data_IF_595407988875
#
_entry.id   IF_595407988875
#
_cell.length_a   1.000
_cell.length_b   1.000
_cell.length_c   1.000
_cell.angle_alpha   90.00
_cell.angle_beta   90.00
_cell.angle_gamma   90.00
#
_symmetry.space_group_name_H-M   'P 1'
#
loop_
_entity.id
_entity.type
_entity.pdbx_description
1 polymer ?
#
# COMPACT_ATOMS: atom_id res chain seq x y z
N UNK A 1 0.91 -32.62 -4.64
CA UNK A 1 0.02 -31.99 -4.98
C UNK A 1 -0.55 -31.24 -3.94
N UNK A 2 -1.39 -31.37 -3.42
CA UNK A 2 -1.63 -30.85 -1.98
C UNK A 2 -0.77 -30.07 -1.06
N UNK A 3 0.43 -30.81 -0.64
CA UNK A 3 1.47 -30.16 0.58
C UNK A 3 2.07 -29.20 -0.77
N UNK A 4 2.74 -29.51 -1.76
CA UNK A 4 3.01 -28.60 -2.42
C UNK A 4 2.60 -27.22 -3.05
N UNK A 5 1.22 -27.14 -2.80
CA UNK A 5 0.49 -26.05 -2.32
C UNK A 5 0.57 -25.31 -1.46
N UNK A 6 0.49 -26.03 -0.18
CA UNK A 6 0.84 -25.23 1.35
C UNK A 6 1.88 -24.69 1.30
N UNK A 7 2.75 -25.42 0.83
CA UNK A 7 4.23 -24.91 0.91
C UNK A 7 4.37 -23.62 0.06
N UNK A 8 4.00 -23.62 -1.27
CA UNK A 8 3.95 -22.31 -1.68
C UNK A 8 2.84 -20.72 -1.29
N UNK A 9 1.99 -21.38 -0.62
CA UNK A 9 1.37 -20.72 -0.08
C UNK A 9 1.60 -19.72 1.08
N UNK A 10 2.59 -20.56 1.75
CA UNK A 10 3.22 -20.14 3.26
C UNK A 10 4.47 -19.03 2.42
N UNK A 11 5.46 -19.48 1.57
CA UNK A 11 6.24 -19.02 0.66
C UNK A 11 6.05 -17.47 0.16
N UNK A 12 4.70 -17.55 -0.13
CA UNK A 12 3.89 -16.05 -0.82
C UNK A 12 3.14 -15.18 0.35
N UNK A 13 2.45 -15.71 1.04
CA UNK A 13 2.66 -15.22 2.62
C UNK A 13 3.63 -14.51 3.24
N UNK A 14 4.62 -15.34 3.59
CA UNK A 14 5.89 -14.76 4.11
C UNK A 14 6.69 -13.54 2.88
N UNK A 15 6.36 -14.01 1.43
CA UNK A 15 6.71 -12.78 0.47
C UNK A 15 6.29 -11.58 1.14
N UNK A 16 4.79 -11.69 0.98
CA UNK A 16 4.11 -10.27 1.62
C UNK A 16 3.89 -9.83 2.55
N UNK A 17 4.09 -10.63 3.54
CA UNK A 17 4.63 -9.98 5.09
C UNK A 17 5.90 -9.12 5.02
N UNK A 18 6.89 -9.47 4.38
CA UNK A 18 8.62 -8.99 4.26
C UNK A 18 7.98 -7.85 3.07
N UNK A 19 7.45 -7.97 1.79
CA UNK A 19 7.33 -6.34 1.32
C UNK A 19 5.99 -5.70 1.25
N UNK A 20 5.43 -5.97 2.06
CA UNK A 20 4.25 -5.20 2.24
C UNK A 20 4.93 -3.92 3.15
N UNK A 21 5.68 -4.25 4.19
CA UNK A 21 6.36 -3.00 4.83
C UNK A 21 7.30 -2.00 3.78
N UNK A 22 7.84 -2.43 2.64
CA UNK A 22 8.71 -2.19 1.94
C UNK A 22 8.04 -1.34 0.70
N UNK A 23 8.39 -0.17 0.38
CA UNK A 23 7.60 0.21 -0.66
C UNK A 23 7.95 -0.09 -2.51
N UNK A 24 8.24 -1.95 -2.57
CA UNK A 24 8.32 -2.27 -3.72
C UNK A 24 7.07 -3.52 -4.55
N UNK A 25 5.83 -2.83 -4.03
CA UNK A 25 4.64 -3.23 -4.63
C UNK A 25 4.83 -4.99 -4.38
N UNK A 26 4.21 -5.39 -2.61
CA UNK A 26 4.00 -6.67 -2.34
C UNK A 26 3.11 -7.64 -3.53
N UNK A 27 2.15 -6.76 -4.28
CA UNK A 27 1.45 -7.80 -5.47
C UNK A 27 2.23 -8.24 -6.33
N UNK A 28 3.02 -7.25 -6.72
CA UNK A 28 4.02 -7.45 -8.19
C UNK A 28 4.88 -8.85 -7.62
N UNK A 29 5.38 -9.04 -6.99
CA UNK A 29 6.12 -10.05 -6.06
C UNK A 29 5.26 -11.03 -5.72
N UNK A 30 4.14 -11.61 -5.43
CA UNK A 30 3.30 -12.58 -4.83
C UNK A 30 2.91 -12.81 -6.93
N UNK A 31 2.44 -11.66 -7.33
CA UNK A 31 2.61 -12.61 -8.78
C UNK A 31 3.53 -13.14 -9.37
N UNK A 32 4.01 -12.93 -9.58
CA UNK A 32 5.93 -13.20 -10.30
C UNK A 32 6.20 -14.52 -9.46
N UNK A 33 6.12 -14.45 -8.28
CA UNK A 33 6.77 -15.67 -7.43
C UNK A 33 5.94 -16.76 -7.44
N UNK A 34 4.24 -16.31 -8.01
CA UNK A 34 3.30 -17.54 -7.53
C UNK A 34 3.36 -17.88 -9.06
N UNK A 35 3.87 -17.08 -10.22
CA UNK A 35 3.82 -17.66 -11.56
C UNK A 35 4.79 -18.68 -11.34
N UNK A 36 6.15 -18.56 -11.11
CA UNK A 36 7.57 -19.49 -10.97
C UNK A 36 7.05 -20.39 -10.22
N UNK A 37 6.32 -20.46 -9.22
CA UNK A 37 6.42 -21.41 -8.16
C UNK A 37 4.81 -22.86 -8.53
N UNK A 38 3.97 -22.33 -10.11
CA UNK A 38 3.03 -23.03 -10.17
C UNK A 38 2.01 -22.83 -9.48
N UNK A 39 1.65 -21.99 -9.15
CA UNK A 39 0.44 -21.51 -7.75
C UNK A 39 -0.71 -21.15 -8.69
N UNK A 40 -1.14 -21.87 -9.13
CA UNK A 40 -2.69 -22.01 -9.73
C UNK A 40 -3.50 -20.74 -8.80
N UNK A 41 -3.84 -19.86 -8.58
CA UNK A 41 -4.92 -18.88 -7.91
C UNK A 41 -5.95 -19.27 -8.28
N UNK A 42 -7.10 -19.37 -7.52
CA UNK A 42 -8.41 -19.90 -7.96
C UNK A 42 -9.24 -18.22 -7.79
N UNK A 43 -8.66 -17.45 -8.57
CA UNK A 43 -9.26 -16.05 -8.49
C UNK A 43 -8.55 -15.29 -6.75
N UNK A 44 -8.38 -14.25 -7.41
CA UNK A 44 -7.91 -13.38 -5.77
C UNK A 44 -8.58 -13.24 -4.89
N UNK A 45 -8.92 -14.43 -3.95
CA UNK A 45 -8.98 -14.69 -2.71
C UNK A 45 -7.75 -14.31 -1.85
N UNK A 46 -7.12 -15.85 -2.39
CA UNK A 46 -6.17 -15.82 -2.32
C UNK A 46 -4.93 -14.48 -1.72
N UNK A 47 -4.74 -13.55 -2.31
CA UNK A 47 -4.29 -12.64 -2.25
C UNK A 47 -5.27 -11.43 -1.20
N UNK A 48 -6.37 -12.06 -1.58
CA UNK A 48 -6.88 -10.58 -0.55
C UNK A 48 -6.73 -11.62 0.92
N UNK A 49 -6.98 -12.38 1.36
CA UNK A 49 -6.39 -13.06 2.44
C UNK A 49 -5.22 -12.76 3.25
N UNK A 50 -4.28 -12.76 2.29
CA UNK A 50 -2.77 -12.83 2.57
C UNK A 50 -2.69 -11.23 3.20
N UNK A 51 -3.32 -10.18 2.36
CA UNK A 51 -3.16 -9.07 2.56
C UNK A 51 -4.00 -8.76 3.91
N UNK A 52 -5.40 -9.16 4.19
CA UNK A 52 -5.88 -9.09 5.71
C UNK A 52 -5.08 -9.63 6.69
N UNK A 53 -4.06 -10.73 6.21
CA UNK A 53 -2.93 -11.22 7.32
C UNK A 53 -2.17 -10.41 7.58
N UNK A 54 -1.61 -9.67 6.47
CA UNK A 54 -0.62 -7.76 7.01
C UNK A 54 -0.95 -7.38 7.51
N UNK A 55 -2.27 -7.09 7.48
CA UNK A 55 -3.18 -5.93 8.38
C UNK A 55 -3.70 -6.12 9.22
N UNK A 56 -3.89 -7.71 9.92
CA UNK A 56 -4.31 -7.43 11.14
C UNK A 56 -2.64 -7.54 11.73
N UNK A 57 -1.58 -7.91 11.36
CA UNK A 57 -0.30 -7.81 12.39
C UNK A 57 -0.02 -6.27 12.23
N UNK A 58 0.10 -5.28 11.25
CA UNK A 58 -0.08 -4.43 11.64
C UNK A 58 -0.90 -3.63 12.83
N UNK A 59 -2.33 -3.82 13.12
CA UNK A 59 -3.20 -3.41 13.90
C UNK A 59 -3.11 -4.41 15.29
N UNK A 60 -2.33 -5.50 15.60
CA UNK A 60 -1.73 -6.10 16.47
C UNK A 60 -0.44 -5.16 17.17
N UNK A 61 0.64 -4.76 16.55
CA UNK A 61 1.15 -3.64 16.72
C UNK A 61 0.96 -2.45 17.18
N UNK A 62 0.19 -2.45 16.66
CA UNK A 62 -0.02 -0.61 17.39
C UNK A 62 -1.87 -0.54 17.83
N UNK A 63 -2.27 -1.89 18.28
CA UNK A 63 -3.32 -1.92 18.94
C UNK A 63 -3.47 -0.61 19.86
N UNK A 64 -2.65 -1.00 20.75
CA UNK A 64 -2.31 -0.21 22.22
C UNK A 64 -2.48 1.82 21.72
N UNK A 65 -1.53 1.83 21.18
CA UNK A 65 -1.40 3.09 20.22
C UNK A 65 -2.69 3.48 19.78
N UNK A 66 -3.46 3.11 19.18
CA UNK A 66 -4.93 2.85 18.38
C UNK A 66 -6.06 3.87 19.45
N UNK A 67 -5.54 2.44 20.46
CA UNK A 67 -6.49 2.40 21.54
C UNK A 67 -5.95 3.92 22.24
N UNK A 68 -5.27 4.11 23.03
CA UNK A 68 -4.83 5.66 23.38
C UNK A 68 -5.20 6.41 22.65
N UNK A 69 -5.44 6.50 21.37
CA UNK A 69 -5.63 8.07 20.50
C UNK A 69 -6.96 7.83 20.82
N UNK A 70 -7.76 6.91 20.83
CA UNK A 70 -9.20 6.55 20.37
C UNK A 70 -9.74 7.28 21.69
N UNK A 71 -8.95 6.80 23.53
CA UNK A 71 -9.03 7.54 24.23
C UNK A 71 -9.66 8.96 24.69
N UNK A 72 -8.28 9.42 23.89
CA UNK A 72 -7.86 10.60 24.17
C UNK A 72 -8.83 11.27 23.30
N UNK A 73 -9.27 11.18 22.21
CA UNK A 73 -10.13 11.97 21.36
C UNK A 73 -11.03 12.84 22.06
N UNK A 74 -11.52 12.49 22.76
CA UNK A 74 -12.50 13.55 24.06
C UNK A 74 -12.46 14.62 24.47
N UNK A 75 -11.14 14.24 24.88
CA UNK A 75 -10.40 15.27 25.82
C UNK A 75 -9.00 16.40 25.32
N UNK A 76 -8.55 15.15 24.33
CA UNK A 76 -7.02 15.82 23.35
C UNK A 76 -7.10 16.72 22.21
N UNK A 77 -6.79 17.77 22.10
CA UNK A 77 -6.97 18.28 20.96
C UNK A 77 -5.86 17.72 19.92
N UNK A 78 -4.92 17.51 20.19
CA UNK A 78 -3.55 16.83 19.94
C UNK A 78 -4.48 15.40 18.92
N UNK A 79 -5.25 14.62 19.35
CA UNK A 79 -5.60 13.30 19.11
C UNK A 79 -6.53 13.65 18.09
N UNK A 80 -7.17 14.46 18.29
CA UNK A 80 -8.70 15.17 17.06
C UNK A 80 -7.12 15.66 16.11
N UNK A 81 -6.59 16.50 15.93
CA UNK A 81 -6.00 16.96 15.14
C UNK A 81 -5.53 16.31 14.35
N UNK A 82 -4.40 14.97 14.94
CA UNK A 82 -4.09 13.38 14.47
C UNK A 82 -5.06 12.86 13.40
N UNK A 83 -6.20 12.73 13.78
CA UNK A 83 -7.32 12.06 12.97
C UNK A 83 -7.76 12.82 12.17
N UNK A 84 -8.34 13.83 12.53
CA UNK A 84 -8.49 14.65 11.34
C UNK A 84 -7.58 14.75 10.61
N UNK A 85 -5.98 14.92 10.39
CA UNK A 85 -5.00 15.17 9.34
C UNK A 85 -4.89 13.29 9.07
N UNK A 86 -5.21 12.78 9.57
CA UNK A 86 -5.10 11.20 9.11
C UNK A 86 -6.09 10.87 7.95
N UNK A 87 -7.63 11.79 8.28
CA UNK A 87 -8.84 11.60 7.66
C UNK A 87 -8.32 12.22 6.56
N UNK A 88 -8.28 13.63 6.49
CA UNK A 88 -7.88 14.75 5.20
C UNK A 88 -6.83 13.52 4.52
N UNK A 89 -5.40 13.09 4.59
CA UNK A 89 -4.34 12.26 4.13
C UNK A 89 -5.19 11.49 3.38
N UNK A 90 -6.37 10.56 4.09
CA UNK A 90 -7.28 9.57 2.69
C UNK A 90 -7.97 10.21 2.04
N UNK A 91 -8.46 11.30 1.96
CA UNK A 91 -9.70 11.80 1.30
C UNK A 91 -9.45 11.83 -0.42
N UNK A 92 -7.67 12.34 -0.88
CA UNK A 92 -7.36 12.29 -2.14
C UNK A 92 -7.75 10.73 -2.89
N UNK A 93 -6.75 9.46 -2.16
CA UNK A 93 -7.19 8.37 -2.20
C UNK A 93 -8.51 7.70 -2.52
N UNK A 94 -9.38 8.00 -1.36
CA UNK A 94 -11.38 7.49 -1.43
C UNK A 94 -11.33 7.93 -2.76
N UNK A 95 -11.56 9.52 -2.85
CA UNK A 95 -11.92 10.18 -4.09
C UNK A 95 -11.60 9.30 -5.85
N UNK A 96 -10.05 9.23 -5.31
CA UNK A 96 -9.58 9.00 -6.86
C UNK A 96 -9.83 7.18 -7.09
N UNK A 97 -9.80 6.43 -5.69
CA UNK A 97 -10.34 5.10 -5.48
C UNK A 97 -11.94 5.20 -6.28
N UNK A 98 -12.94 5.79 -6.10
CA UNK A 98 -14.61 5.99 -6.34
C UNK A 98 -14.38 6.49 -7.96
N UNK A 99 -13.52 7.53 -7.94
CA UNK A 99 -13.63 8.00 -9.48
C UNK A 99 -12.88 7.55 -11.07
N UNK A 100 -12.06 6.88 -10.32
CA UNK A 100 -10.86 6.85 -11.59
C UNK A 100 -10.93 4.95 -11.55
N UNK A 101 -11.64 4.03 -10.56
CA UNK A 101 -11.84 2.66 -10.23
C UNK A 101 -12.08 2.09 -11.83
N UNK A 102 -12.75 2.72 -12.81
CA UNK A 102 -13.36 2.14 -14.24
C UNK A 102 -12.10 2.61 -14.99
N UNK A 103 -11.79 3.87 -14.98
CA UNK A 103 -10.37 4.42 -15.95
C UNK A 103 -9.39 3.70 -15.58
N UNK A 104 -8.54 3.18 -14.24
CA UNK A 104 -7.81 2.45 -13.87
C UNK A 104 -7.71 0.80 -14.62
N UNK A 105 -9.07 0.45 -14.37
CA UNK A 105 -9.81 -1.13 -15.01
C UNK A 105 -9.33 -1.03 -16.34
N UNK A 106 -9.90 0.04 -17.07
CA UNK A 106 -9.86 -0.47 -18.43
C UNK A 106 -8.62 -0.11 -19.36
N UNK A 107 -8.16 1.25 -19.11
CA UNK A 107 -7.03 1.66 -19.31
C UNK A 107 -5.72 1.11 -18.59
N UNK A 108 -5.29 0.44 -17.56
CA UNK A 108 -4.40 0.25 -16.79
C UNK A 108 -3.63 -0.89 -16.55
N UNK A 109 -4.84 -1.99 -16.85
CA UNK A 109 -4.29 -3.60 -16.20
C UNK A 109 -4.36 -4.02 -17.50
N UNK A 110 -4.39 -3.90 -18.83
CA UNK A 110 -4.33 -4.72 -20.22
C UNK A 110 -2.57 -4.62 -20.74
N UNK A 111 -1.81 -4.45 -19.81
CA UNK A 111 -0.29 -4.31 -19.88
C UNK A 111 0.69 -4.30 -19.19
N UNK A 112 1.29 -6.30 -19.03
CA UNK A 112 2.29 -6.50 -18.37
C UNK A 112 3.79 -5.27 -18.33
N UNK A 113 3.66 -4.88 -19.47
CA UNK A 113 5.19 -4.13 -19.55
C UNK A 113 5.04 -2.97 -19.31
N UNK A 114 4.16 -2.54 -19.24
CA UNK A 114 3.22 -0.95 -18.26
C UNK A 114 3.48 -1.05 -16.95
N UNK A 115 3.24 -2.23 -16.58
CA UNK A 115 3.44 -2.16 -14.93
C UNK A 115 5.14 -2.38 -14.93
N UNK A 116 6.18 -2.67 -15.02
CA UNK A 116 7.21 -3.31 -15.22
C UNK A 116 7.93 -1.78 -15.46
N UNK A 117 7.35 -0.92 -16.16
CA UNK A 117 7.98 0.18 -16.62
C UNK A 117 7.60 1.43 -15.59
N UNK A 118 6.41 1.17 -14.76
CA UNK A 118 5.87 2.10 -13.92
C UNK A 118 6.77 1.70 -12.43
N UNK A 119 7.51 0.32 -12.43
CA UNK A 119 7.96 -0.22 -10.93
C UNK A 119 9.24 0.87 -11.35
N UNK A 120 10.27 1.01 -12.47
CA UNK A 120 11.47 0.92 -12.57
C UNK A 120 11.05 2.44 -12.21
N UNK A 121 10.23 3.26 -12.82
CA UNK A 121 10.36 5.18 -12.55
C UNK A 121 10.02 5.19 -11.14
N UNK A 122 9.19 4.39 -10.28
CA UNK A 122 9.06 4.55 -8.90
C UNK A 122 10.11 4.33 -8.53
N UNK A 123 11.05 3.39 -8.42
CA UNK A 123 12.04 2.74 -7.60
C UNK A 123 12.82 4.18 -7.97
N UNK A 124 13.31 4.73 -9.56
CA UNK A 124 14.36 5.65 -9.33
C UNK A 124 13.60 7.04 -9.04
N UNK A 125 12.50 7.23 -8.86
CA UNK A 125 11.76 7.95 -7.87
C UNK A 125 12.08 7.96 -6.55
N UNK A 126 12.15 6.87 -6.14
CA UNK A 126 12.38 6.98 -4.47
C UNK A 126 13.32 6.89 -4.15
N UNK A 127 14.40 6.07 -4.65
CA UNK A 127 16.05 6.32 -4.90
C UNK A 127 16.57 7.99 -4.68
N UNK A 128 15.89 8.99 -5.47
CA UNK A 128 16.39 9.95 -5.57
C UNK A 128 15.61 10.99 -4.60
N UNK A 129 14.41 10.70 -3.94
CA UNK A 129 13.91 11.12 -2.76
C UNK A 129 15.03 11.15 -1.74
N UNK A 130 14.49 9.24 -1.38
CA UNK A 130 15.70 9.01 -0.22
C UNK A 130 17.49 9.99 -0.50
N UNK A 131 18.17 9.89 -1.25
CA UNK A 131 19.02 10.53 -1.53
C UNK A 131 18.70 12.50 -1.29
N UNK A 132 17.74 12.66 -1.35
CA UNK A 132 17.24 14.41 -1.07
C UNK A 132 17.42 14.06 0.25
N UNK A 133 15.93 13.51 0.89
CA UNK A 133 15.65 13.70 2.54
C UNK A 133 16.30 13.21 3.28
N UNK A 134 17.83 12.79 2.80
CA UNK A 134 18.94 12.46 3.97
C UNK A 134 19.97 13.28 4.12
N UNK A 135 19.74 14.38 3.09
CA UNK A 135 20.71 15.92 3.25
C UNK A 135 19.38 17.13 4.13
N UNK A 136 18.52 16.62 4.33
CA UNK A 136 17.74 17.78 4.69
C UNK A 136 17.20 17.29 6.21
N UNK A 137 17.75 18.40 6.89
CA UNK A 137 17.19 18.38 8.68
C UNK A 137 15.55 18.24 8.68
N UNK A 138 14.70 17.35 9.29
CA UNK A 138 13.42 17.47 9.59
C UNK A 138 12.71 18.73 10.00
N UNK A 139 12.02 19.05 9.42
CA UNK A 139 11.07 20.52 10.13
C UNK A 139 10.25 20.38 11.12
N UNK A 140 9.87 18.66 10.85
CA UNK A 140 8.67 18.90 12.04
C UNK A 140 8.72 16.99 12.14
N UNK A 141 9.14 17.06 13.76
CA UNK A 141 9.48 15.83 14.15
C UNK A 141 8.51 14.63 14.79
N UNK A 142 7.05 14.97 15.50
CA UNK A 142 6.04 15.00 15.52
C UNK A 142 4.75 14.77 14.35
N UNK A 143 4.54 13.69 13.73
CA UNK A 143 2.74 14.14 13.03
C UNK A 143 1.58 15.29 13.45
N UNK A 144 1.69 15.13 14.78
CA UNK A 144 0.97 16.08 15.75
C UNK A 144 1.22 17.41 15.11
N UNK A 145 2.57 18.04 15.17
CA UNK A 145 2.60 19.35 14.81
C UNK A 145 2.72 19.31 13.07
N UNK A 146 2.24 18.48 12.31
CA UNK A 146 1.95 18.84 10.90
C UNK A 146 1.06 19.69 10.60
N UNK A 147 1.01 20.60 9.96
CA UNK A 147 -0.15 21.53 9.27
C UNK A 147 -1.13 20.97 8.68
N UNK A 148 -2.50 20.79 8.61
CA UNK A 148 -3.42 19.97 7.62
C UNK A 148 -3.00 19.90 6.20
N UNK A 149 -2.37 21.36 5.25
CA UNK A 149 -2.45 21.25 4.05
C UNK A 149 -1.17 20.46 3.52
N UNK A 150 -0.12 20.11 4.55
CA UNK A 150 1.06 19.23 4.06
C UNK A 150 0.64 17.58 4.63
N UNK A 151 -0.69 17.59 5.40
CA UNK A 151 -1.12 16.08 5.70
C UNK A 151 -1.73 15.58 4.40
N UNK A 152 -3.07 16.81 3.17
CA UNK A 152 -3.49 16.94 2.38
C UNK A 152 -2.25 16.77 0.99
N UNK A 153 -1.03 17.14 0.73
CA UNK A 153 -0.42 16.97 0.23
C UNK A 153 0.13 15.71 0.40
N UNK A 154 0.58 14.97 1.10
CA UNK A 154 1.20 13.69 1.61
C UNK A 154 -0.23 12.60 1.19
N UNK A 155 -1.26 12.90 1.30
CA UNK A 155 -2.75 11.98 0.72
C UNK A 155 -2.60 12.37 -0.38
N UNK A 156 -2.20 13.17 -1.80
CA UNK A 156 -1.75 13.76 -3.27
C UNK A 156 -0.80 12.72 -3.63
N UNK A 157 0.49 12.64 -2.94
CA UNK A 157 1.75 11.62 -3.08
C UNK A 157 1.16 9.84 -3.07
N UNK A 158 0.51 10.34 -1.53
CA UNK A 158 0.00 8.37 -1.71
C UNK A 158 -0.97 7.82 -2.75
N UNK A 159 -1.70 9.20 -3.90
CA UNK A 159 -2.49 8.65 -4.66
C UNK A 159 -1.77 8.46 -5.75
N UNK A 160 -0.89 9.39 -6.26
CA UNK A 160 0.50 9.11 -6.95
C UNK A 160 1.33 7.69 -7.14
N UNK A 161 1.10 7.47 -5.79
CA UNK A 161 2.39 5.86 -5.29
C UNK A 161 0.93 4.99 -6.21
N UNK A 162 -0.39 5.25 -5.27
CA UNK A 162 -1.31 3.97 -5.41
C UNK A 162 -1.75 3.79 -6.77
N UNK A 163 -1.81 4.81 -7.56
CA UNK A 163 -1.80 4.47 -9.40
C UNK A 163 -0.76 3.76 -9.70
N UNK A 164 0.39 4.55 -9.13
CA UNK A 164 1.69 3.77 -9.70
C UNK A 164 1.86 2.29 -9.53
N UNK A 165 1.22 1.36 -8.17
CA UNK A 165 1.24 0.72 -7.72
C UNK A 165 0.15 -0.24 -8.35
N UNK A 166 -1.36 0.59 -8.24
CA UNK A 166 -2.45 -0.39 -8.75
C UNK A 166 -2.28 -1.00 -10.30
N UNK A 167 -1.49 -0.41 -10.81
CA UNK A 167 -0.96 -1.06 -12.04
C UNK A 167 -0.41 -2.75 -12.36
N UNK A 168 -0.35 -2.99 -10.91
CA UNK A 168 0.03 -4.62 -10.51
C UNK A 168 -0.72 -5.37 -10.87
N UNK A 169 -2.34 -5.14 -10.83
CA UNK A 169 -3.34 -6.47 -10.61
C UNK A 169 -3.87 -6.83 -11.70
N UNK A 170 -3.82 -8.04 -12.12
CA UNK A 170 -4.02 -8.40 -13.68
C UNK A 170 -5.71 -8.75 -13.64
N UNK A 171 -5.80 -8.56 -14.73
CA UNK A 171 -7.08 -8.41 -15.53
C UNK A 171 -8.05 -9.83 -15.58
N UNK A 172 -9.33 -10.19 -15.36
CA UNK A 172 -10.22 -11.04 -14.71
C UNK A 172 -10.63 -11.46 -16.25
N UNK A 173 -9.96 -11.16 -17.44
CA UNK A 173 -10.27 -11.72 -18.98
C UNK A 173 -9.26 -12.66 -19.83
N UNK A 174 -8.70 -13.17 -18.96
CA UNK A 174 -7.47 -14.29 -19.36
C UNK A 174 -7.46 -15.64 -18.97
N UNK A 175 -9.43 -16.24 -18.88
CA UNK A 175 -9.80 -17.24 -18.68
C UNK A 175 -10.83 -17.46 -19.49
#
# INVERSE_FOLDING_TARGET
>A
MQSDTIISALILGIVEGLTEFIPVSSTGHILLLGHFLGFENTGKIFEVLIQLGAILAILTIYFYRLLNIAKALPTSSAARRFVAGVTIAFLPAAFAGVFLHKFIKEVLFESPMLICIMLIIGGFILLWVDRKASKMTPKYTNVEDYPIWLMFVIGCCQCIAMICLLYTSPSPRDS
#
